data_IF_932439302571
#
_entry.id   IF_932439302571
#
_cell.length_a   1.000
_cell.length_b   1.000
_cell.length_c   1.000
_cell.angle_alpha   90.00
_cell.angle_beta   90.00
_cell.angle_gamma   90.00
#
_symmetry.space_group_name_H-M   'P 1'
#
loop_
_entity.id
_entity.type
_entity.pdbx_description
1 polymer ?
#
# COMPACT_ATOMS: atom_id res chain seq x y z
N UNK A 1 13.07 14.86 10.48
CA UNK A 1 14.21 14.92 9.22
C UNK A 1 13.78 14.98 7.99
N UNK A 2 15.37 15.70 7.64
CA UNK A 2 15.22 16.67 6.04
C UNK A 2 15.73 15.76 5.16
N UNK A 3 15.23 15.26 3.67
CA UNK A 3 16.61 14.28 3.19
C UNK A 3 16.69 13.37 3.64
N UNK A 4 15.84 12.41 4.24
CA UNK A 4 16.37 11.12 4.55
C UNK A 4 16.52 9.90 3.57
N UNK A 5 17.44 9.27 3.49
CA UNK A 5 17.74 8.34 2.90
C UNK A 5 17.85 7.03 3.46
N UNK A 6 16.98 6.31 3.21
CA UNK A 6 17.41 4.52 3.81
C UNK A 6 17.73 3.70 2.37
N UNK A 7 18.84 3.46 2.79
CA UNK A 7 19.49 2.53 2.09
C UNK A 7 19.10 1.18 1.93
N UNK A 8 19.70 0.30 0.98
CA UNK A 8 19.40 -1.49 1.06
C UNK A 8 18.08 -1.32 0.52
N UNK A 9 16.75 -0.64 0.82
CA UNK A 9 15.40 -1.11 0.13
C UNK A 9 14.88 0.17 -1.08
N UNK A 10 14.65 0.01 -2.20
CA UNK A 10 13.68 0.77 -2.82
C UNK A 10 12.75 0.69 -2.96
N UNK A 11 11.48 1.25 -1.82
CA UNK A 11 10.24 0.59 -1.33
C UNK A 11 8.93 1.01 -2.77
N UNK A 12 9.59 2.34 -3.41
CA UNK A 12 8.85 2.41 -5.17
C UNK A 12 9.19 1.06 -5.86
N UNK A 13 10.15 0.78 -6.24
CA UNK A 13 10.69 -0.91 -7.09
C UNK A 13 9.95 -1.34 -6.98
N UNK A 14 9.75 -2.04 -5.04
CA UNK A 14 9.44 -2.89 -4.68
C UNK A 14 7.77 -3.07 -5.19
N UNK A 15 7.44 -1.98 -5.07
CA UNK A 15 6.03 -2.22 -5.44
C UNK A 15 5.78 -2.10 -6.76
N UNK A 16 6.56 -1.03 -8.05
CA UNK A 16 6.79 -1.42 -9.21
C UNK A 16 6.42 -3.36 -9.84
N UNK A 17 7.76 -3.73 -8.85
CA UNK A 17 8.40 -5.04 -9.79
C UNK A 17 7.22 -6.18 -9.53
N UNK A 18 6.64 -5.64 -8.00
CA UNK A 18 5.18 -6.53 -7.07
C UNK A 18 4.07 -6.53 -8.55
N UNK A 19 3.80 -5.35 -8.67
CA UNK A 19 2.55 -4.67 -9.60
C UNK A 19 2.89 -5.16 -11.23
N UNK A 20 3.92 -5.42 -11.80
CA UNK A 20 4.74 -6.17 -12.63
C UNK A 20 4.48 -7.26 -12.77
N UNK A 21 4.80 -8.01 -12.22
CA UNK A 21 4.27 -9.49 -11.62
C UNK A 21 2.99 -10.31 -11.55
N UNK A 22 2.25 -9.16 -10.98
CA UNK A 22 0.92 -9.59 -10.86
C UNK A 22 0.00 -9.16 -12.13
N UNK A 23 0.16 -8.43 -12.93
CA UNK A 23 -0.18 -7.87 -14.20
C UNK A 23 0.14 -8.23 -15.63
N UNK A 24 1.48 -8.74 -15.29
CA UNK A 24 2.22 -8.78 -16.79
C UNK A 24 2.31 -7.36 -17.83
N UNK A 25 2.64 -6.66 -16.84
CA UNK A 25 2.49 -5.13 -17.55
C UNK A 25 3.62 -4.79 -17.00
N UNK A 26 4.52 -4.54 -17.82
CA UNK A 26 6.29 -4.31 -17.40
C UNK A 26 5.60 -2.43 -17.37
N UNK A 27 6.39 -1.99 -15.74
CA UNK A 27 6.56 -1.06 -15.52
C UNK A 27 8.22 -0.51 -15.37
N UNK A 28 8.65 0.24 -16.29
CA UNK A 28 9.75 0.59 -15.98
C UNK A 28 10.13 1.62 -15.12
N UNK A 29 11.31 1.43 -14.10
CA UNK A 29 10.96 2.21 -13.29
C UNK A 29 12.06 3.87 -13.72
N UNK A 30 11.54 4.79 -13.30
CA UNK A 30 12.59 5.99 -14.00
C UNK A 30 14.23 5.62 -13.24
N UNK A 31 13.81 5.21 -12.39
CA UNK A 31 15.53 5.26 -11.16
C UNK A 31 15.57 3.73 -10.54
N UNK A 32 16.67 3.58 -10.91
CA UNK A 32 17.53 1.83 -10.46
C UNK A 32 18.03 2.49 -9.27
N UNK A 33 17.95 3.14 -7.81
CA UNK A 33 18.39 3.36 -6.72
C UNK A 33 18.03 2.58 -6.06
N UNK A 34 19.06 1.96 -5.00
CA UNK A 34 18.85 0.99 -3.81
C UNK A 34 18.66 1.58 -2.57
N UNK A 35 17.92 2.95 -2.98
CA UNK A 35 17.47 3.86 -1.49
C UNK A 35 16.14 3.99 -1.50
N UNK A 36 15.43 4.22 -0.35
CA UNK A 36 14.33 5.03 -0.55
C UNK A 36 14.57 6.58 0.08
N UNK A 37 13.85 7.55 -0.61
CA UNK A 37 14.25 8.66 -0.75
C UNK A 37 13.13 9.96 0.15
N UNK A 38 13.25 9.87 1.23
CA UNK A 38 12.15 11.12 1.82
C UNK A 38 12.74 12.64 2.01
N UNK A 39 11.42 13.43 1.62
CA UNK A 39 12.02 14.69 1.84
C UNK A 39 11.82 15.32 3.08
N UNK A 40 10.53 14.54 3.95
CA UNK A 40 10.25 14.62 5.27
C UNK A 40 10.16 13.57 5.75
N UNK A 41 10.46 13.27 7.06
CA UNK A 41 10.47 11.70 7.77
C UNK A 41 9.86 12.57 9.24
N UNK A 42 8.64 11.61 9.86
CA UNK A 42 8.39 11.57 11.31
C UNK A 42 7.95 10.68 11.77
N UNK A 43 8.72 10.32 12.86
CA UNK A 43 7.97 9.05 13.68
C UNK A 43 8.37 9.20 14.89
N UNK A 44 6.91 8.26 15.74
CA UNK A 44 7.73 8.16 17.08
C UNK A 44 7.56 6.60 17.63
N UNK A 45 8.36 6.81 18.03
CA UNK A 45 8.96 5.06 18.60
C UNK A 45 8.92 4.90 19.80
N UNK A 46 9.04 3.85 20.73
CA UNK A 46 9.50 3.45 22.10
C UNK A 46 10.44 2.63 22.03
N UNK A 47 11.35 2.70 22.58
CA UNK A 47 12.58 1.96 23.07
C UNK A 47 12.71 1.29 24.26
N UNK A 48 12.80 0.21 24.59
CA UNK A 48 12.72 -0.69 25.73
C UNK A 48 14.23 -1.06 26.41
N UNK A 49 14.69 -0.99 27.11
CA UNK A 49 15.63 -1.86 27.52
C UNK A 49 16.55 -2.73 27.35
N UNK A 50 16.18 -3.96 27.35
CA UNK A 50 16.04 -4.83 25.91
C UNK A 50 15.98 -5.21 24.59
N UNK A 51 16.19 -3.71 23.49
CA UNK A 51 16.38 -3.82 22.40
C UNK A 51 15.27 -4.02 21.32
N UNK A 52 14.01 -4.01 22.37
CA UNK A 52 13.39 -3.59 21.68
C UNK A 52 12.62 -2.48 21.31
N UNK A 53 12.28 -1.98 20.18
CA UNK A 53 11.92 -0.52 19.50
C UNK A 53 10.61 -0.96 18.61
N UNK A 54 9.29 -0.51 19.41
CA UNK A 54 7.89 -0.17 18.49
C UNK A 54 8.30 0.97 17.76
N UNK A 55 7.78 1.28 16.81
CA UNK A 55 7.42 2.58 15.86
C UNK A 55 5.94 2.51 16.07
N UNK A 56 5.25 3.31 16.34
CA UNK A 56 4.20 3.84 17.06
C UNK A 56 3.62 4.46 15.90
N UNK A 57 3.96 5.23 14.91
CA UNK A 57 4.12 5.83 13.46
C UNK A 57 5.21 6.43 12.96
N UNK A 58 5.10 5.79 11.49
CA UNK A 58 6.04 6.64 10.42
C UNK A 58 5.18 7.57 9.54
N UNK A 59 5.67 8.56 9.27
CA UNK A 59 5.01 9.14 8.00
C UNK A 59 6.42 9.82 7.35
N UNK A 60 6.47 9.03 6.24
CA UNK A 60 7.55 9.58 5.26
C UNK A 60 7.02 10.13 4.17
N UNK A 61 7.38 11.66 3.53
CA UNK A 61 6.71 12.22 2.36
C UNK A 61 7.99 12.37 1.36
N UNK A 62 7.57 11.92 0.37
CA UNK A 62 8.28 12.48 -0.98
C UNK A 62 7.35 12.92 -1.91
N UNK A 63 7.88 13.38 -3.05
CA UNK A 63 7.08 14.13 -4.43
C UNK A 63 6.12 13.35 -4.93
N UNK A 64 6.72 11.68 -4.94
CA UNK A 64 5.83 11.21 -5.56
C UNK A 64 5.03 10.01 -4.91
N UNK A 65 5.35 10.26 -3.82
CA UNK A 65 4.98 9.24 -2.80
C UNK A 65 4.50 9.79 -1.68
N UNK A 66 3.92 8.91 -0.55
CA UNK A 66 3.75 9.21 1.25
C UNK A 66 4.05 7.31 1.62
N UNK A 67 4.88 7.19 2.26
CA UNK A 67 4.90 6.34 3.09
C UNK A 67 4.60 6.41 4.87
N UNK A 68 3.39 5.63 4.89
CA UNK A 68 3.35 5.33 6.56
C UNK A 68 3.31 4.06 7.14
N UNK A 69 3.67 3.88 8.35
CA UNK A 69 4.19 3.21 9.18
C UNK A 69 3.87 2.76 10.30
N UNK A 70 4.05 1.63 10.30
CA UNK A 70 3.88 1.04 12.23
C UNK A 70 4.61 -0.52 12.24
N UNK A 71 5.11 -0.89 13.73
CA UNK A 71 5.68 -2.26 13.46
C UNK A 71 6.57 -2.14 14.97
N UNK A 72 7.72 -3.53 14.82
CA UNK A 72 8.50 -3.70 15.94
C UNK A 72 9.68 -3.63 15.08
N UNK A 73 10.82 -3.44 15.74
CA UNK A 73 12.50 -3.83 15.31
C UNK A 73 12.93 -4.41 16.58
N UNK A 74 13.31 -5.57 16.81
CA UNK A 74 14.76 -6.02 17.90
C UNK A 74 15.59 -5.79 17.55
N UNK A 75 16.69 -4.82 18.20
CA UNK A 75 18.16 -4.20 18.03
C UNK A 75 18.78 -5.61 18.47
N UNK A 76 18.09 -6.91 19.53
CA UNK A 76 19.29 -7.78 19.76
C UNK A 76 19.37 -8.93 18.77
N UNK A 77 18.07 -9.14 18.10
CA UNK A 77 17.93 -10.50 17.10
C UNK A 77 18.11 -9.96 15.21
N UNK A 78 18.24 -8.41 15.44
CA UNK A 78 18.33 -8.31 14.09
C UNK A 78 16.91 -8.17 13.50
N UNK A 79 16.09 -8.21 14.12
CA UNK A 79 15.04 -8.62 12.66
C UNK A 79 14.21 -7.29 13.55
N UNK A 80 12.66 -7.28 12.06
CA UNK A 80 12.31 -6.68 12.04
C UNK A 80 11.20 -7.02 11.44
N UNK A 81 9.39 -6.31 11.62
CA UNK A 81 7.91 -6.59 11.20
C UNK A 81 7.06 -5.50 11.60
N UNK A 82 7.62 -4.62 10.07
CA UNK A 82 7.01 -3.33 10.10
C UNK A 82 6.09 -3.49 8.68
N UNK A 83 5.17 -2.72 8.73
CA UNK A 83 3.67 -2.61 8.28
C UNK A 83 3.98 -1.35 7.74
N UNK A 84 3.82 -0.65 6.51
CA UNK A 84 4.02 0.23 5.69
C UNK A 84 2.71 0.18 4.64
N UNK A 85 1.98 1.47 4.75
CA UNK A 85 0.86 1.88 3.53
C UNK A 85 1.61 3.57 2.69
N UNK A 86 1.92 2.42 1.44
CA UNK A 86 2.08 3.18 0.68
C UNK A 86 1.38 4.36 -0.53
N UNK A 87 1.33 5.49 -0.50
CA UNK A 87 0.43 6.02 -0.77
C UNK A 87 1.30 6.56 -1.98
N UNK A 88 0.84 6.26 -3.58
CA UNK A 88 1.54 6.78 -4.84
C UNK A 88 0.47 8.25 -4.86
N UNK A 89 1.30 9.64 -5.18
CA UNK A 89 0.93 10.88 -5.52
C UNK A 89 0.89 10.63 -7.37
N UNK A 90 2.18 10.92 -7.76
CA UNK A 90 2.16 10.84 -9.53
C UNK A 90 3.50 10.21 -9.58
N UNK A 91 3.87 10.42 -11.37
CA UNK A 91 4.82 10.01 -11.97
C UNK A 91 5.77 8.56 -12.27
N UNK A 92 4.64 7.66 -11.39
CA UNK A 92 5.33 6.20 -11.56
C UNK A 92 4.97 5.42 -12.92
N UNK A 93 5.52 5.91 -13.42
CA UNK A 93 5.67 5.88 -15.38
C UNK A 93 4.50 6.06 -16.30
N UNK A 94 4.29 5.57 -17.45
CA UNK A 94 3.80 6.51 -18.61
C UNK A 94 2.22 6.50 -17.56
N UNK A 95 0.69 7.43 -17.37
CA UNK A 95 0.09 7.23 -16.62
C UNK A 95 -0.84 6.36 -17.70
N UNK A 96 -1.27 5.84 -17.79
CA UNK A 96 -2.36 4.78 -17.59
C UNK A 96 -3.65 4.40 -16.72
N UNK A 97 -4.53 3.81 -17.02
CA UNK A 97 -5.95 3.61 -16.11
C UNK A 97 -5.88 2.88 -14.41
N UNK A 98 -4.78 1.80 -14.87
CA UNK A 98 -4.65 1.13 -13.50
C UNK A 98 -3.50 2.06 -12.62
N UNK A 99 -2.32 2.66 -13.23
CA UNK A 99 -1.46 3.58 -12.00
C UNK A 99 -2.61 4.55 -11.99
N UNK A 100 -3.50 5.09 -12.60
CA UNK A 100 -4.34 6.47 -11.98
C UNK A 100 -5.33 5.76 -10.99
N UNK A 101 -5.55 4.48 -10.88
CA UNK A 101 -6.58 3.76 -9.85
C UNK A 101 -5.72 3.39 -8.45
N UNK A 102 -4.17 3.13 -8.47
CA UNK A 102 -3.46 2.54 -7.43
C UNK A 102 -2.92 4.21 -6.83
N UNK A 103 -3.02 5.19 -7.64
CA UNK A 103 -2.83 6.98 -6.69
C UNK A 103 -4.42 6.94 -5.59
N UNK A 104 -5.24 6.25 -5.60
CA UNK A 104 -6.49 6.55 -4.68
C UNK A 104 -6.43 5.49 -3.66
N UNK A 105 -5.48 4.67 -3.61
CA UNK A 105 -5.27 3.50 -2.70
C UNK A 105 -3.85 3.50 -2.06
N UNK A 106 -3.70 3.24 -0.54
CA UNK A 106 -2.79 2.48 0.46
C UNK A 106 -2.37 1.56 -0.04
N UNK A 107 -0.85 1.04 -0.51
CA UNK A 107 -0.52 0.06 -0.79
C UNK A 107 0.03 -0.83 0.15
N UNK A 108 -0.69 -2.01 1.37
CA UNK A 108 0.22 -2.24 1.98
C UNK A 108 1.50 -3.11 1.60
N UNK A 109 2.37 -2.61 2.40
CA UNK A 109 3.99 -3.78 1.95
C UNK A 109 4.26 -4.20 3.52
N UNK A 110 4.67 -5.58 3.68
CA UNK A 110 4.88 -6.15 5.12
C UNK A 110 6.49 -6.18 4.86
N UNK A 111 7.39 -5.73 5.60
CA UNK A 111 8.66 -5.76 5.63
C UNK A 111 9.10 -6.76 6.91
N UNK A 112 9.61 -7.63 6.87
CA UNK A 112 10.22 -8.53 8.14
C UNK A 112 11.26 -9.50 7.85
N UNK A 113 11.53 -10.27 8.93
CA UNK A 113 12.99 -10.78 8.65
C UNK A 113 14.16 -10.26 9.12
N UNK A 114 15.14 -10.79 9.06
CA UNK A 114 16.10 -10.02 9.39
C UNK A 114 16.68 -8.93 8.66
N UNK A 115 17.21 -7.64 9.64
CA UNK A 115 17.36 -6.26 9.00
C UNK A 115 18.43 -6.50 7.59
N UNK A 116 19.20 -7.13 7.42
CA UNK A 116 20.47 -7.36 6.42
C UNK A 116 19.86 -8.34 5.34
N UNK A 117 18.89 -8.95 5.22
CA UNK A 117 18.28 -10.06 4.38
C UNK A 117 16.92 -9.30 4.59
N UNK A 118 16.31 -8.07 4.64
CA UNK A 118 14.54 -7.99 5.14
C UNK A 118 14.04 -8.68 3.53
N UNK A 119 13.22 -9.45 4.34
CA UNK A 119 11.86 -9.72 2.99
C UNK A 119 11.16 -8.81 2.94
N UNK A 120 10.10 -9.00 2.13
CA UNK A 120 8.60 -8.43 1.65
C UNK A 120 7.50 -9.34 1.03
N UNK A 121 6.85 -8.64 1.60
CA UNK A 121 4.83 -9.21 1.33
C UNK A 121 4.40 -8.05 0.74
N UNK A 122 3.64 -7.90 -0.49
CA UNK A 122 2.63 -7.27 -1.13
C UNK A 122 1.88 -8.37 -2.08
N UNK A 123 0.53 -8.36 -1.60
CA UNK A 123 -0.36 -8.87 -2.12
C UNK A 123 -1.28 -8.38 -3.06
N UNK A 124 -0.52 -7.95 -4.33
CA UNK A 124 -1.14 -6.96 -5.35
C UNK A 124 -2.42 -7.33 -5.79
N UNK A 125 -2.49 -9.02 -6.07
CA UNK A 125 -3.97 -9.51 -5.91
C UNK A 125 -5.09 -9.36 -5.78
N UNK A 126 -5.08 -9.09 -4.28
CA UNK A 126 -5.95 -9.25 -3.33
C UNK A 126 -6.37 -7.81 -3.08
N UNK A 127 -5.20 -7.19 -3.07
CA UNK A 127 -5.22 -5.58 -3.35
C UNK A 127 -6.61 -5.34 -4.63
N UNK A 128 -5.92 -5.49 -5.70
CA UNK A 128 -6.97 -5.58 -6.84
C UNK A 128 -8.21 -6.17 -7.08
N UNK A 129 -8.38 -6.99 -6.40
CA UNK A 129 -10.23 -8.14 -5.96
C UNK A 129 -10.56 -6.85 -5.35
N UNK A 130 -10.10 -6.28 -4.20
CA UNK A 130 -11.06 -5.81 -3.10
C UNK A 130 -11.02 -4.65 -3.61
N UNK A 131 -10.51 -3.81 -4.47
CA UNK A 131 -10.97 -2.62 -5.54
C UNK A 131 -11.94 -2.76 -6.25
N UNK A 132 -11.67 -4.14 -7.31
CA UNK A 132 -12.84 -4.19 -7.80
C UNK A 132 -14.12 -4.56 -7.28
N UNK A 133 -14.55 -5.54 -5.84
CA UNK A 133 -15.27 -6.01 -5.22
C UNK A 133 -16.00 -3.77 -4.66
N UNK A 134 -15.30 -3.24 -4.12
CA UNK A 134 -15.42 -1.57 -3.37
C UNK A 134 -16.43 -0.69 -4.78
N UNK A 135 -15.54 -1.33 -6.24
CA UNK A 135 -15.97 -0.59 -6.67
C UNK A 135 -17.82 -1.07 -7.67
N UNK A 136 -17.86 -2.59 -7.50
CA UNK A 136 -18.75 -3.07 -8.14
C UNK A 136 -20.17 -2.68 -6.91
N UNK A 137 -19.86 -2.78 -5.57
CA UNK A 137 -20.50 -2.42 -4.63
C UNK A 137 -21.17 -0.50 -4.47
N UNK A 138 -20.48 -0.25 -5.07
CA UNK A 138 -20.24 1.60 -5.01
C UNK A 138 -21.62 1.95 -6.30
N UNK A 139 -21.23 1.19 -7.61
CA UNK A 139 -22.12 1.18 -8.37
C UNK A 139 -23.64 0.64 -7.99
N UNK A 140 -23.69 -0.26 -7.23
CA UNK A 140 -25.05 -1.03 -7.66
C UNK A 140 -25.55 -0.36 -6.31
N UNK A 141 -24.86 0.25 -5.21
CA UNK A 141 -25.82 1.52 -4.53
C UNK A 141 -25.84 2.55 -4.82
N UNK A 142 -25.54 3.45 -5.54
CA UNK A 142 -25.38 4.06 -6.48
C UNK A 142 -26.74 3.91 -7.74
N UNK A 143 -27.07 2.87 -8.09
CA UNK A 143 -28.04 1.92 -9.16
C UNK A 143 -29.27 2.21 -7.89
N UNK A 144 -28.79 1.40 -7.03
CA UNK A 144 -29.68 0.93 -6.15
C UNK A 144 -30.73 2.95 -5.63
N UNK A 145 -29.54 3.86 -5.26
CA UNK A 145 -30.48 5.29 -4.47
C UNK A 145 -30.98 6.03 -5.75
N UNK A 146 -30.90 5.55 -7.24
CA UNK A 146 -31.73 5.91 -8.13
C UNK A 146 -33.17 5.60 -8.70
N UNK A 147 -32.76 4.20 -7.97
CA UNK A 147 -34.34 3.40 -8.40
C UNK A 147 -35.23 3.56 -7.03
N UNK A 148 -36.34 3.17 -7.40
CA UNK A 148 -37.42 3.82 -6.47
C UNK A 148 -37.49 2.14 -5.80
N UNK A 149 -37.52 2.64 -4.44
CA UNK A 149 -37.01 1.29 -3.30
C UNK A 149 -38.49 0.06 -3.19
N UNK A 150 -39.13 0.36 -4.58
CA UNK A 150 -40.45 -0.02 -4.73
C UNK A 150 -40.10 -1.49 -5.85
N UNK A 151 -39.35 -1.22 -6.40
CA UNK A 151 -39.18 -1.85 -7.75
C UNK A 151 -38.65 -2.99 -7.83
N UNK A 152 -39.60 -4.12 -8.30
CA UNK A 152 -39.10 -5.58 -8.40
C UNK A 152 -37.48 -5.67 -8.55
N UNK A 153 -36.96 -5.13 -9.53
CA UNK A 153 -35.81 -5.37 -9.55
C UNK A 153 -34.75 -4.70 -8.15
N UNK A 154 -34.74 -3.87 -7.68
CA UNK A 154 -34.37 -3.73 -6.10
C UNK A 154 -34.68 -4.93 -5.19
N UNK A 155 -36.20 -5.31 -5.25
CA UNK A 155 -36.01 -6.47 -4.02
C UNK A 155 -35.16 -7.03 -4.59
N UNK A 156 -35.49 -7.83 -5.73
CA UNK A 156 -34.66 -8.88 -6.40
C UNK A 156 -33.14 -8.82 -5.98
N UNK A 157 -32.67 -8.01 -5.84
CA UNK A 157 -31.33 -7.55 -6.11
C UNK A 157 -31.06 -7.83 -4.63
N UNK A 158 -31.59 -7.07 -3.87
CA UNK A 158 -31.58 -7.14 -2.37
C UNK A 158 -31.68 -8.26 -1.78
N UNK A 159 -32.62 -9.02 -2.03
CA UNK A 159 -32.33 -10.48 -1.77
C UNK A 159 -31.13 -11.68 -2.18
N UNK A 160 -30.34 -10.93 -3.28
CA UNK A 160 -29.34 -11.76 -3.13
C UNK A 160 -28.32 -11.39 -3.17
N UNK A 161 -28.09 -10.03 -2.49
CA UNK A 161 -27.06 -9.22 -1.83
C UNK A 161 -27.05 -9.62 -0.60
N UNK A 162 -28.11 -9.92 0.04
CA UNK A 162 -28.24 -11.05 1.59
C UNK A 162 -27.97 -12.23 1.48
N UNK A 163 -27.38 -13.12 0.53
CA UNK A 163 -26.73 -14.00 0.38
C UNK A 163 -25.44 -14.25 0.24
N UNK A 164 -24.38 -13.39 -0.04
CA UNK A 164 -23.52 -13.45 -0.27
C UNK A 164 -22.82 -13.31 1.08
#
# INVERSE_FOLDING_TARGET
LTQFKMQGLNVPQVIQQSIAQATDKVIYPENIESYTQADNVIAQFKLTPKGQLTVNSLDAQANTYQIKGQGNVNLQRHDLDVTLLVNIKKGWGKENEFIRQLTKIDIPLRLYGDWNAVQYELNVEKLLRDQLQQKAKQAIDNWLNKQDAESPEVKALNQLLKKI
#
